data_IF_566652831908
#
_entry.id   IF_566652831908
#
_cell.length_a   1.000
_cell.length_b   1.000
_cell.length_c   1.000
_cell.angle_alpha   90.00
_cell.angle_beta   90.00
_cell.angle_gamma   90.00
#
_symmetry.space_group_name_H-M   'P 1'
#
loop_
_entity.id
_entity.type
_entity.pdbx_description
1 polymer ?
#
# COMPACT_ATOMS: atom_id res chain seq x y z
N UNK A 1 5.17 12.00 7.29
CA UNK A 1 4.10 10.97 6.62
C UNK A 1 5.15 9.90 6.17
N UNK A 2 4.41 8.65 6.68
CA UNK A 2 5.34 6.95 6.54
C UNK A 2 5.18 6.99 4.77
N UNK A 3 6.22 6.53 4.38
CA UNK A 3 6.37 5.81 2.99
C UNK A 3 6.30 4.52 3.19
N UNK A 4 5.54 3.65 2.49
CA UNK A 4 5.22 2.42 2.39
C UNK A 4 5.83 2.18 0.58
N UNK A 5 6.55 0.89 0.71
CA UNK A 5 7.03 0.55 -0.17
C UNK A 5 6.39 -0.72 -1.00
N UNK A 6 6.18 -0.35 -2.31
CA UNK A 6 5.38 -2.05 -3.21
C UNK A 6 5.92 -2.13 -4.21
N UNK A 7 6.01 -3.16 -4.55
CA UNK A 7 5.87 -4.12 -6.18
C UNK A 7 4.84 -3.56 -7.24
N UNK A 8 5.29 -3.14 -7.80
CA UNK A 8 3.77 -3.10 -9.05
C UNK A 8 3.79 -4.53 -9.93
N UNK A 9 2.41 -4.97 -9.63
CA UNK A 9 2.51 -5.98 -10.65
C UNK A 9 1.61 -5.91 -11.80
N UNK A 10 1.08 -4.60 -12.18
CA UNK A 10 0.75 -3.95 -13.37
C UNK A 10 1.50 -2.80 -13.57
N UNK A 11 1.63 -2.28 -15.03
CA UNK A 11 2.14 -0.71 -15.28
C UNK A 11 1.10 0.68 -14.85
N UNK A 12 2.09 1.22 -13.90
CA UNK A 12 1.04 2.49 -13.30
C UNK A 12 1.88 3.60 -13.37
N UNK A 13 0.73 4.52 -13.91
CA UNK A 13 1.35 6.04 -13.99
C UNK A 13 1.29 6.37 -12.48
N UNK A 14 2.46 7.24 -11.92
CA UNK A 14 3.05 7.91 -10.83
C UNK A 14 3.29 9.25 -10.55
N UNK A 15 2.94 10.30 -10.61
CA UNK A 15 3.46 11.78 -10.97
C UNK A 15 3.67 12.61 -12.24
N UNK A 16 3.10 11.70 -13.09
CA UNK A 16 3.66 12.06 -14.74
C UNK A 16 4.61 11.01 -15.24
N UNK A 17 5.05 9.95 -14.56
CA UNK A 17 6.06 8.50 -14.45
C UNK A 17 5.50 8.14 -14.71
N UNK A 18 5.45 7.07 -15.75
CA UNK A 18 5.33 5.59 -16.10
C UNK A 18 6.09 4.46 -15.47
N UNK A 19 5.66 3.60 -14.50
CA UNK A 19 6.22 2.35 -13.77
C UNK A 19 5.88 1.36 -14.51
N UNK A 20 6.26 0.34 -14.63
CA UNK A 20 6.07 -1.56 -15.27
C UNK A 20 6.03 -2.20 -13.78
N UNK A 21 6.05 -3.25 -14.63
CA UNK A 21 5.23 -4.40 -13.36
C UNK A 21 6.88 -5.27 -13.09
N UNK A 22 6.82 -5.40 -11.83
CA UNK A 22 8.15 -5.95 -11.36
C UNK A 22 8.58 -4.07 -10.27
N UNK A 23 8.33 -3.22 -10.94
CA UNK A 23 9.11 -1.90 -10.41
C UNK A 23 8.84 -1.82 -9.01
N UNK A 24 9.18 -1.15 -8.14
CA UNK A 24 9.42 -0.68 -6.61
C UNK A 24 9.02 0.38 -6.86
N UNK A 25 8.25 0.89 -6.40
CA UNK A 25 7.72 2.07 -5.68
C UNK A 25 7.80 2.41 -4.49
N UNK A 26 7.89 4.00 -3.86
CA UNK A 26 7.70 4.37 -2.66
C UNK A 26 6.99 5.65 -2.80
N UNK A 27 6.01 5.29 -2.05
CA UNK A 27 4.81 5.96 -2.07
C UNK A 27 3.82 6.62 -0.56
N UNK A 28 2.98 6.95 -0.35
CA UNK A 28 2.32 7.22 1.11
C UNK A 28 1.71 5.69 0.80
N UNK A 29 1.41 5.76 2.26
CA UNK A 29 0.30 4.90 3.05
C UNK A 29 -0.85 4.34 1.87
N UNK A 30 -1.74 5.97 2.21
CA UNK A 30 -3.35 6.08 1.46
C UNK A 30 -2.87 5.35 -0.27
N UNK A 31 -2.12 6.08 -0.91
CA UNK A 31 -1.69 5.45 -2.18
C UNK A 31 -0.93 4.20 -2.56
N UNK A 32 -0.78 3.60 -1.48
CA UNK A 32 0.09 2.15 -1.44
C UNK A 32 -1.30 1.31 -1.00
N UNK A 33 -1.72 1.55 -0.12
CA UNK A 33 -3.39 0.80 0.18
C UNK A 33 -4.26 0.74 -1.16
N UNK A 34 -4.22 1.73 -2.08
CA UNK A 34 -5.16 2.01 -3.17
C UNK A 34 -4.58 0.98 -4.13
N UNK A 35 -2.91 1.16 -4.49
CA UNK A 35 -2.69 0.24 -5.38
C UNK A 35 -2.74 -1.23 -5.07
N UNK A 36 -2.87 -1.52 -3.37
CA UNK A 36 -2.60 -2.94 -3.24
C UNK A 36 -4.37 -3.26 -3.03
N UNK A 37 -5.11 -2.80 -3.18
CA UNK A 37 -6.76 -2.92 -3.09
C UNK A 37 -7.20 -3.10 -4.55
N UNK A 38 -6.47 -2.31 -5.81
CA UNK A 38 -6.72 -2.82 -7.04
C UNK A 38 -6.13 -3.57 -7.37
N UNK A 39 -5.53 -4.41 -6.70
CA UNK A 39 -4.40 -5.49 -7.06
C UNK A 39 -3.24 -5.17 -7.98
N UNK A 40 -2.81 -4.12 -8.56
CA UNK A 40 -1.50 -3.27 -9.23
C UNK A 40 -0.25 -3.52 -8.49
N UNK A 41 -0.48 -3.95 -7.67
CA UNK A 41 1.18 -4.17 -6.71
C UNK A 41 0.59 -5.20 -5.07
N UNK A 42 2.25 -5.17 -4.72
CA UNK A 42 2.19 -6.27 -3.32
C UNK A 42 2.78 -5.38 -2.38
N UNK A 43 2.67 -5.61 -1.29
CA UNK A 43 3.42 -4.81 -0.27
C UNK A 43 4.56 -5.63 -0.21
N UNK A 44 6.15 -4.68 -0.57
CA UNK A 44 7.48 -5.30 -0.07
C UNK A 44 7.16 -5.29 1.66
N UNK A 45 7.30 -6.67 1.51
CA UNK A 45 7.20 -6.70 3.49
C UNK A 45 8.37 -6.11 4.22
N UNK A 46 8.47 -5.00 4.36
CA UNK A 46 9.57 -4.08 5.64
C UNK A 46 8.50 -3.27 6.26
N UNK A 47 7.29 -3.15 5.73
CA UNK A 47 6.30 -2.79 7.16
C UNK A 47 5.79 -3.61 8.15
N UNK A 48 6.16 -4.03 9.53
CA UNK A 48 5.90 -5.28 10.60
C UNK A 48 4.52 -5.15 10.77
N UNK A 49 3.60 -5.88 10.10
CA UNK A 49 2.60 -6.44 10.47
C UNK A 49 2.09 -5.13 11.81
N UNK A 50 1.93 -4.42 12.13
CA UNK A 50 0.91 -3.36 12.70
C UNK A 50 -0.02 -3.74 12.16
N UNK A 51 -0.77 -5.08 12.54
CA UNK A 51 -2.30 -5.83 11.85
C UNK A 51 -3.07 -4.10 12.51
N UNK A 52 -4.04 -4.21 11.48
CA UNK A 52 -5.72 -3.90 12.05
C UNK A 52 -5.95 -4.17 13.17
N UNK A 53 -5.67 -3.64 14.42
CA UNK A 53 -6.08 -4.42 15.38
C UNK A 53 -7.68 -3.76 15.50
N UNK A 54 -8.64 -4.02 14.30
CA UNK A 54 -10.06 -4.00 14.28
C UNK A 54 -10.55 -4.67 15.29
N UNK A 55 -10.32 -3.88 16.80
CA UNK A 55 -11.14 -4.00 18.02
C UNK A 55 -12.59 -2.86 17.81
N UNK A 56 -13.09 -3.15 17.02
CA UNK A 56 -14.41 -2.61 17.55
C UNK A 56 -14.66 -2.76 19.01
N UNK A 57 -14.51 -2.64 19.83
CA UNK A 57 -15.14 -2.98 20.77
C UNK A 57 -14.93 -1.59 21.91
N UNK A 58 -15.40 -0.60 22.28
CA UNK A 58 -16.78 -0.99 23.25
C UNK A 58 -17.87 0.30 23.00
N UNK A 59 -19.16 -0.08 22.67
CA UNK A 59 -20.49 0.19 23.23
C UNK A 59 -20.54 -0.68 24.62
N UNK A 60 -20.45 -0.34 25.37
CA UNK A 60 -21.30 -0.75 27.09
C UNK A 60 -21.50 0.90 28.12
N UNK A 61 -22.88 0.90 28.39
CA UNK A 61 -23.08 1.82 28.85
C UNK A 61 -22.85 2.37 30.49
#
# INVERSE_FOLDING_TARGET
MAQTKIILTAPHTHAGQQYQAGETLELDESSAEFILKMGAGKATATRRAEAPSEETNNGAQ
#
